data_IF_431813167959
#
_entry.id   IF_431813167959
#
_cell.length_a   1.000
_cell.length_b   1.000
_cell.length_c   1.000
_cell.angle_alpha   90.00
_cell.angle_beta   90.00
_cell.angle_gamma   90.00
#
_symmetry.space_group_name_H-M   'P 1'
#
loop_
_entity.id
_entity.type
_entity.pdbx_description
1 polymer ?
#
# COMPACT_ATOMS: atom_id res chain seq x y z
N UNK A 1 14.00 16.35 -20.02
CA UNK A 1 14.32 14.80 -19.86
C UNK A 1 12.67 14.26 -18.73
N UNK A 2 12.23 13.87 -19.15
CA UNK A 2 10.91 13.21 -18.28
C UNK A 2 11.60 12.91 -16.70
N UNK A 3 11.03 13.61 -16.05
CA UNK A 3 11.27 13.36 -14.56
C UNK A 3 10.84 11.30 -14.66
N UNK A 4 11.83 10.57 -14.11
CA UNK A 4 11.29 9.24 -14.10
C UNK A 4 10.74 8.61 -13.02
N UNK A 5 10.75 9.83 -11.54
CA UNK A 5 9.96 9.59 -10.44
C UNK A 5 8.42 10.04 -10.87
N UNK A 6 8.00 10.49 -12.00
CA UNK A 6 7.15 11.11 -12.52
C UNK A 6 5.98 9.78 -12.65
N UNK A 7 6.84 8.76 -14.06
CA UNK A 7 6.19 7.80 -13.94
C UNK A 7 5.62 6.58 -12.86
N UNK A 8 7.22 6.38 -11.98
CA UNK A 8 7.01 5.69 -10.48
C UNK A 8 5.53 6.21 -10.33
N UNK A 9 5.37 7.57 -9.90
CA UNK A 9 4.22 7.37 -8.97
C UNK A 9 2.98 7.81 -9.82
N UNK A 10 2.85 7.67 -10.92
CA UNK A 10 1.46 7.54 -11.68
C UNK A 10 1.20 5.84 -11.63
N UNK A 11 2.23 4.94 -11.60
CA UNK A 11 2.21 3.17 -11.21
C UNK A 11 1.44 3.40 -9.88
N UNK A 12 2.29 3.85 -9.09
CA UNK A 12 1.79 4.05 -7.62
C UNK A 12 0.57 4.17 -7.21
N UNK A 13 -0.45 5.72 -8.05
CA UNK A 13 -1.44 6.01 -8.37
C UNK A 13 -2.18 5.15 -8.44
N UNK A 14 -2.27 4.33 -9.99
CA UNK A 14 -2.77 3.11 -10.63
C UNK A 14 -2.89 1.92 -9.18
N UNK A 15 -2.10 1.40 -8.86
CA UNK A 15 -1.65 0.43 -8.21
C UNK A 15 -2.59 0.86 -6.33
N UNK A 16 -2.80 1.60 -6.08
CA UNK A 16 -3.98 2.50 -5.37
C UNK A 16 -5.23 2.46 -5.65
N UNK A 17 -5.33 2.58 -6.86
CA UNK A 17 -6.70 2.60 -7.28
C UNK A 17 -7.15 1.27 -7.41
N UNK A 18 -6.55 0.42 -7.96
CA UNK A 18 -6.50 -1.25 -8.30
C UNK A 18 -6.64 -1.75 -6.61
N UNK A 19 -5.88 -1.67 -5.87
CA UNK A 19 -6.40 -1.99 -4.25
C UNK A 19 -7.30 -1.19 -3.81
N UNK A 20 -8.06 -0.34 -3.84
CA UNK A 20 -9.27 0.23 -3.87
C UNK A 20 -10.36 -0.49 -4.54
N UNK A 21 -10.91 -0.51 -5.65
CA UNK A 21 -10.98 -1.16 -6.32
C UNK A 21 -11.58 -2.93 -5.57
N UNK A 22 -9.95 -3.42 -5.55
CA UNK A 22 -10.01 -4.53 -4.84
C UNK A 22 -11.18 -5.12 -3.41
N UNK A 23 -10.48 -4.00 -2.72
CA UNK A 23 -11.25 -3.91 -1.07
C UNK A 23 -13.04 -3.60 -1.21
N UNK A 24 -13.22 -2.70 -2.41
CA UNK A 24 -14.52 -2.31 -2.62
C UNK A 24 -15.19 -4.06 -3.81
N UNK A 25 -14.66 -4.41 -4.10
CA UNK A 25 -14.88 -5.89 -4.62
C UNK A 25 -15.26 -6.86 -3.58
N UNK A 26 -13.85 -7.29 -2.34
CA UNK A 26 -13.88 -7.79 -1.55
C UNK A 26 -15.45 -7.51 -0.65
N UNK A 27 -16.00 -6.33 -0.60
CA UNK A 27 -17.04 -5.85 0.70
C UNK A 27 -17.99 -6.80 -0.46
N UNK A 28 -18.31 -6.77 -1.16
CA UNK A 28 -19.82 -7.62 -2.42
C UNK A 28 -19.21 -9.10 -2.38
N UNK A 29 -18.45 -9.84 -2.21
CA UNK A 29 -17.90 -10.65 -2.37
C UNK A 29 -17.18 -11.75 -1.30
N UNK A 30 -17.51 -12.31 -0.13
CA UNK A 30 -16.86 -13.07 0.64
C UNK A 30 -15.88 -14.50 0.22
N UNK A 31 -15.94 -14.61 -1.54
CA UNK A 31 -15.06 -15.44 -1.79
C UNK A 31 -13.39 -14.44 -2.37
N UNK A 32 -14.27 -12.95 -2.87
CA UNK A 32 -13.07 -12.24 -2.73
C UNK A 32 -12.27 -12.10 -1.65
N UNK A 33 -13.17 -11.47 -0.67
CA UNK A 33 -12.57 -11.14 0.70
C UNK A 33 -11.18 -12.22 1.24
N UNK A 34 -11.66 -13.54 0.60
CA UNK A 34 -10.98 -14.67 1.30
C UNK A 34 -9.67 -14.67 0.72
N UNK A 35 -9.42 -14.29 -0.32
CA UNK A 35 -8.08 -14.11 -1.05
C UNK A 35 -7.22 -12.74 -0.60
N UNK A 36 -7.77 -11.80 0.49
CA UNK A 36 -7.03 -10.94 1.04
C UNK A 36 -6.89 -11.07 2.14
N UNK A 37 -7.78 -11.86 3.37
CA UNK A 37 -7.72 -11.55 4.42
C UNK A 37 -8.45 -13.11 4.92
N UNK A 38 -7.92 -13.53 5.96
CA UNK A 38 -8.69 -14.97 6.69
C UNK A 38 -10.46 -14.83 7.06
N UNK A 39 -10.92 -15.48 7.22
CA UNK A 39 -12.31 -15.98 7.44
C UNK A 39 -12.58 -15.09 8.94
N UNK A 40 -13.41 -13.79 9.09
CA UNK A 40 -13.58 -13.47 10.55
C UNK A 40 -13.15 -11.78 10.01
N UNK A 41 -12.39 -11.68 8.91
CA UNK A 41 -11.74 -9.98 9.17
C UNK A 41 -12.83 -8.92 9.06
N UNK A 42 -13.02 -7.60 9.85
CA UNK A 42 -14.26 -6.64 10.22
C UNK A 42 -14.15 -6.11 8.53
N UNK A 43 -15.39 -5.78 8.20
CA UNK A 43 -15.97 -5.65 6.58
C UNK A 43 -15.58 -4.09 6.75
N UNK A 44 -15.62 -3.23 7.73
CA UNK A 44 -15.60 -1.97 8.30
C UNK A 44 -13.70 -1.52 7.85
N UNK A 45 -12.97 -2.28 8.18
CA UNK A 45 -11.34 -2.54 7.56
C UNK A 45 -11.62 -2.08 5.75
N UNK A 46 -12.46 -2.84 4.78
CA UNK A 46 -12.40 -2.76 3.63
C UNK A 46 -12.75 -0.95 3.35
N UNK A 47 -13.85 -0.66 3.77
CA UNK A 47 -14.07 1.21 3.42
C UNK A 47 -12.87 1.95 4.12
N UNK A 48 -12.25 1.65 5.36
CA UNK A 48 -11.13 2.79 5.59
C UNK A 48 -9.88 1.99 4.66
N UNK A 49 -9.94 1.09 3.84
CA UNK A 49 -8.62 0.57 3.10
C UNK A 49 -9.29 1.63 1.60
N UNK A 50 -10.12 1.26 1.41
CA UNK A 50 -10.49 1.90 -0.10
C UNK A 50 -10.01 4.42 0.26
N UNK A 51 -10.76 4.14 1.52
CA UNK A 51 -10.52 5.71 1.82
C UNK A 51 -8.56 5.74 1.79
N UNK A 52 -8.35 5.19 2.07
CA UNK A 52 -6.65 5.37 1.79
C UNK A 52 -6.22 5.16 0.71
N UNK A 53 -6.81 3.98 0.10
CA UNK A 53 -5.93 3.99 -1.37
C UNK A 53 -6.21 4.79 -2.31
N UNK A 54 -7.87 5.65 -2.00
CA UNK A 54 -7.97 6.94 -3.01
C UNK A 54 -7.00 7.72 -2.57
N UNK A 55 -7.21 8.24 -1.24
CA UNK A 55 -6.20 9.44 -0.70
C UNK A 55 -5.03 9.46 -1.30
N UNK A 56 -4.51 8.36 -1.17
CA UNK A 56 -2.45 7.93 -1.57
C UNK A 56 -2.62 8.01 -3.38
N UNK A 57 -4.09 7.47 -4.25
CA UNK A 57 -3.77 7.59 -5.19
C UNK A 57 -3.56 9.30 -5.70
N UNK A 58 -4.43 10.04 -5.23
CA UNK A 58 -4.36 11.39 -5.41
C UNK A 58 -3.22 11.92 -4.86
N UNK A 59 -2.79 11.53 -3.50
CA UNK A 59 -1.44 12.55 -3.11
C UNK A 59 -0.42 11.73 -3.74
N UNK A 60 -0.43 10.98 -4.28
CA UNK A 60 0.58 10.72 -5.27
C UNK A 60 0.96 11.36 -6.39
N UNK A 61 -0.05 11.64 -6.87
CA UNK A 61 -0.55 12.78 -8.08
C UNK A 61 0.17 14.48 -7.99
N UNK A 62 -0.23 14.70 -7.05
CA UNK A 62 -0.07 16.06 -6.52
C UNK A 62 0.78 16.76 -5.57
N UNK A 63 1.77 15.04 -4.61
CA UNK A 63 2.79 15.13 -4.19
C UNK A 63 2.79 16.67 -2.83
N UNK A 64 2.00 17.29 -1.92
CA UNK A 64 2.34 18.29 -0.99
C UNK A 64 3.77 17.68 -0.30
N UNK A 65 4.30 18.96 0.21
CA UNK A 65 5.47 19.06 1.22
C UNK A 65 5.26 17.87 1.83
N UNK A 66 4.07 17.84 2.87
CA UNK A 66 3.66 17.49 4.16
C UNK A 66 3.68 15.78 3.98
N UNK A 67 3.23 15.39 2.80
CA UNK A 67 3.18 13.90 2.20
C UNK A 67 3.92 12.70 2.12
N UNK A 68 5.25 13.66 2.58
CA UNK A 68 6.54 12.50 3.08
C UNK A 68 6.76 12.06 4.38
N UNK A 69 5.83 12.93 5.75
CA UNK A 69 5.70 12.58 6.71
C UNK A 69 4.43 11.50 6.87
N UNK A 70 3.65 11.92 6.29
CA UNK A 70 2.40 10.80 6.40
C UNK A 70 2.81 9.66 5.90
N UNK A 71 2.97 9.33 4.48
CA UNK A 71 3.56 8.61 4.10
C UNK A 71 4.52 7.46 5.03
N UNK A 72 5.34 8.23 5.16
CA UNK A 72 6.47 7.72 6.44
C UNK A 72 6.01 6.87 7.45
N UNK A 73 4.88 7.63 8.24
CA UNK A 73 3.81 6.89 9.39
C UNK A 73 3.54 5.19 8.46
N UNK A 74 2.41 5.33 7.41
CA UNK A 74 2.22 4.85 6.98
C UNK A 74 3.39 3.59 6.57
N UNK A 75 4.22 4.36 6.19
CA UNK A 75 5.65 3.11 5.64
C UNK A 75 5.93 2.25 6.99
N UNK A 76 6.31 3.00 8.34
CA UNK A 76 6.17 2.50 9.66
C UNK A 76 5.33 1.16 9.94
N UNK A 77 4.07 1.47 9.85
CA UNK A 77 2.82 0.95 10.10
C UNK A 77 3.14 -0.78 9.11
N UNK A 78 3.65 -0.18 8.22
CA UNK A 78 3.56 -1.73 7.02
C UNK A 78 4.45 -2.15 6.99
N UNK A 79 5.90 -1.86 7.55
CA UNK A 79 6.49 -3.01 8.05
C UNK A 79 6.16 -3.28 9.33
N UNK A 80 5.73 -3.05 10.45
CA UNK A 80 5.26 -3.48 11.38
C UNK A 80 4.42 -5.05 11.21
N UNK A 81 3.35 -4.24 10.34
CA UNK A 81 1.89 -4.93 10.38
C UNK A 81 2.64 -6.18 9.05
N UNK A 82 2.60 -6.42 7.86
CA UNK A 82 2.79 -6.71 7.05
C UNK A 82 4.57 -7.27 7.00
N UNK A 83 5.37 -6.46 7.42
CA UNK A 83 6.83 -7.21 7.56
C UNK A 83 7.01 -8.08 8.53
N UNK A 84 6.38 -7.59 9.71
CA UNK A 84 6.12 -8.84 10.82
C UNK A 84 5.15 -9.99 10.83
N UNK A 85 4.22 -9.47 10.05
CA UNK A 85 3.21 -11.10 9.71
C UNK A 85 4.03 -11.99 8.79
N UNK A 86 4.30 -11.29 7.39
CA UNK A 86 4.95 -11.78 7.02
C UNK A 86 6.17 -13.03 7.46
N UNK A 87 7.33 -12.51 8.17
CA UNK A 87 8.34 -12.75 8.87
C UNK A 87 7.64 -14.62 9.78
N UNK A 88 6.57 -14.00 10.77
CA UNK A 88 5.89 -15.19 11.32
C UNK A 88 5.50 -16.48 10.47
N UNK A 89 4.63 -15.88 9.73
CA UNK A 89 3.97 -16.71 8.69
C UNK A 89 5.48 -17.64 8.41
N UNK A 90 6.33 -16.96 7.09
CA UNK A 90 7.68 -18.05 6.94
C UNK A 90 8.18 -18.78 8.07
N UNK A 91 8.57 -18.09 9.18
CA UNK A 91 8.95 -18.97 10.37
C UNK A 91 8.05 -20.10 10.99
N UNK A 92 6.85 -19.79 11.22
CA UNK A 92 5.93 -20.57 11.84
C UNK A 92 5.45 -21.91 10.71
N UNK A 93 4.90 -21.29 9.43
CA UNK A 93 4.32 -22.95 8.27
C UNK A 93 5.06 -23.00 7.18
N UNK A 94 6.60 -21.75 7.04
CA UNK A 94 7.38 -22.02 6.03
C UNK A 94 6.45 -21.53 4.57
N UNK A 95 5.47 -20.42 4.91
CA UNK A 95 4.25 -20.34 4.04
C UNK A 95 5.15 -18.34 3.41
N UNK A 96 5.40 -17.99 2.09
CA UNK A 96 5.69 -16.75 2.25
C UNK A 96 4.23 -15.89 1.58
N UNK A 97 3.71 -15.03 2.46
CA UNK A 97 2.72 -14.14 2.04
C UNK A 97 3.38 -12.95 1.07
N UNK A 98 3.20 -13.40 -0.19
CA UNK A 98 3.06 -12.25 -1.33
C UNK A 98 2.64 -10.68 -1.23
N UNK A 99 1.84 -10.86 -0.82
CA UNK A 99 1.32 -9.11 -0.75
C UNK A 99 2.01 -8.34 0.53
N UNK A 100 1.89 -9.07 1.14
CA UNK A 100 2.42 -8.45 2.70
C UNK A 100 4.40 -8.41 1.89
N UNK A 101 5.03 -9.31 1.57
CA UNK A 101 6.02 -9.08 1.00
C UNK A 101 6.28 -8.06 0.06
N UNK A 102 5.09 -7.53 -1.06
CA UNK A 102 4.93 -6.55 -1.99
C UNK A 102 5.04 -5.13 -1.40
N UNK A 103 3.98 -5.01 -0.22
CA UNK A 103 3.93 -3.82 -0.05
C UNK A 103 4.83 -3.19 1.11
N UNK A 104 5.38 -4.34 1.78
CA UNK A 104 6.73 -4.12 2.75
C UNK A 104 7.64 -3.62 1.89
N UNK A 105 8.03 -4.16 0.54
CA UNK A 105 8.90 -3.57 -0.28
C UNK A 105 9.13 -2.09 -0.98
N UNK A 106 6.98 -1.97 -1.11
CA UNK A 106 7.05 -1.26 -2.17
C UNK A 106 6.75 0.10 -1.51
N UNK A 107 6.17 -0.06 0.16
CA UNK A 107 5.97 1.59 0.73
C UNK A 107 7.16 2.21 0.73
N UNK A 108 8.40 1.60 1.29
CA UNK A 108 9.62 2.09 1.63
C UNK A 108 10.49 2.65 0.20
N UNK A 109 9.73 1.73 -0.90
CA UNK A 109 10.71 2.10 -2.57
C UNK A 109 9.86 3.59 -2.84
N UNK A 110 8.21 3.51 -2.59
CA UNK A 110 7.65 4.97 -2.56
C UNK A 110 8.24 6.38 -1.50
N UNK A 111 8.19 5.87 -0.35
CA UNK A 111 9.18 6.88 0.64
C UNK A 111 10.29 7.39 -0.19
N UNK A 112 11.48 6.52 -0.43
CA UNK A 112 12.54 7.13 -0.54
C UNK A 112 12.05 8.20 -2.48
N UNK A 113 11.14 7.07 -3.05
CA UNK A 113 11.05 8.14 -4.09
C UNK A 113 10.30 9.74 -3.89
N UNK A 114 9.29 9.41 -3.32
CA UNK A 114 8.87 11.34 -2.41
C UNK A 114 10.40 11.64 -1.44
N UNK A 115 11.14 11.32 -1.16
CA UNK A 115 12.43 12.00 -0.79
C UNK A 115 13.18 12.35 -1.84
N UNK A 116 14.00 11.92 -2.29
CA UNK A 116 14.23 12.13 -4.17
C UNK A 116 13.32 13.37 -4.74
N UNK A 117 12.34 13.22 -5.26
CA UNK A 117 11.27 14.43 -5.51
C UNK A 117 11.61 15.36 -4.93
N UNK A 118 11.58 15.64 -3.88
CA UNK A 118 11.89 16.57 -3.20
C UNK A 118 13.24 17.26 -3.14
N UNK A 119 14.36 16.54 -3.65
CA UNK A 119 15.61 16.97 -3.48
C UNK A 119 15.63 17.77 -4.61
N UNK A 120 14.99 17.18 -5.75
CA UNK A 120 14.91 17.38 -7.40
C UNK A 120 14.03 18.68 -7.37
N UNK A 121 13.10 19.27 -6.95
CA UNK A 121 12.17 20.59 -6.71
C UNK A 121 12.49 21.65 -6.29
#
# INVERSE_FOLDING_TARGET
MKNPLRTVFRIASFAAVAAALLHFASMLSRNISRIEYEPGYPQWRHVVFIGINVILAWLFQVRPRWFIWVHGTLTAQVLYSHGWGAYRLWLGDGRVDWMSVAVSIGAPFLLIALILDRHAT
#
